data_IF_619977402413
#
_entry.id   IF_619977402413
#
_cell.length_a   1.000
_cell.length_b   1.000
_cell.length_c   1.000
_cell.angle_alpha   90.00
_cell.angle_beta   90.00
_cell.angle_gamma   90.00
#
_symmetry.space_group_name_H-M   'P 1'
#
loop_
_entity.id
_entity.type
_entity.pdbx_description
1 polymer ?
#
# COMPACT_ATOMS: atom_id res chain seq x y z
N UNK A 1 -27.77 0.42 -8.59
CA UNK A 1 -26.25 1.26 -7.88
C UNK A 1 -26.03 -0.44 -7.54
N UNK A 2 -24.54 -0.59 -8.11
CA UNK A 2 -23.72 -2.11 -7.38
C UNK A 2 -23.77 -2.10 -6.51
N UNK A 3 -23.51 -3.11 -5.94
CA UNK A 3 -23.43 -3.88 -4.83
C UNK A 3 -22.23 -3.92 -4.20
N UNK A 4 -21.22 -4.10 -5.03
CA UNK A 4 -19.75 -3.77 -5.45
C UNK A 4 -19.05 -2.07 -5.59
N UNK A 5 -18.21 -2.23 -5.34
CA UNK A 5 -16.93 -0.93 -6.40
C UNK A 5 -16.61 -1.51 -7.19
N UNK A 6 -15.57 -2.89 -6.71
CA UNK A 6 -14.71 -3.72 -7.38
C UNK A 6 -14.97 -5.22 -6.83
N UNK A 7 -15.31 -6.43 -7.79
CA UNK A 7 -15.15 -7.27 -7.99
C UNK A 7 -13.28 -8.15 -8.35
N UNK A 8 -12.94 -8.62 -7.45
CA UNK A 8 -11.34 -9.22 -8.05
C UNK A 8 -12.55 -10.64 -8.01
N UNK A 9 -12.75 -11.00 -9.34
CA UNK A 9 -13.04 -12.83 -9.89
C UNK A 9 -11.84 -13.75 -9.79
N UNK A 10 -12.26 -15.11 -9.55
CA UNK A 10 -11.60 -15.66 -9.79
C UNK A 10 -9.84 -16.12 -9.52
N UNK A 11 -10.12 -15.57 -8.56
CA UNK A 11 -8.33 -15.24 -8.21
C UNK A 11 -7.55 -16.77 -6.62
N UNK A 12 -6.34 -17.15 -7.11
CA UNK A 12 -6.19 -17.82 -5.93
C UNK A 12 -5.63 -17.31 -4.98
N UNK A 13 -6.41 -16.92 -3.38
CA UNK A 13 -5.92 -16.09 -2.60
C UNK A 13 -5.44 -16.96 -1.52
N UNK A 14 -4.18 -15.95 -0.96
CA UNK A 14 -3.77 -16.21 -0.09
C UNK A 14 -3.46 -15.81 1.01
N UNK A 15 -4.50 -15.63 2.10
CA UNK A 15 -4.93 -14.20 3.08
C UNK A 15 -4.08 -14.39 4.16
N UNK A 16 -3.57 -15.71 3.99
CA UNK A 16 -2.10 -15.36 5.50
C UNK A 16 -2.62 -16.38 6.67
N UNK A 17 -3.87 -16.25 6.55
CA UNK A 17 -4.88 -17.50 7.72
C UNK A 17 -5.08 -19.05 7.11
N UNK A 18 -5.55 -19.07 5.93
CA UNK A 18 -5.98 -20.57 5.92
C UNK A 18 -5.44 -20.42 4.06
N UNK A 19 -5.15 -22.04 4.14
CA UNK A 19 -4.16 -22.45 2.88
C UNK A 19 -4.91 -21.72 1.52
N UNK A 20 -4.27 -21.84 0.78
CA UNK A 20 -4.47 -21.08 -0.25
C UNK A 20 -5.92 -22.00 -1.30
N UNK A 21 -6.98 -20.82 -1.68
CA UNK A 21 -7.90 -21.41 -2.26
C UNK A 21 -8.45 -19.95 -3.06
N UNK A 22 -9.26 -21.27 -4.11
CA UNK A 22 -9.84 -20.38 -5.17
C UNK A 22 -11.05 -19.36 -5.07
N UNK A 23 -11.12 -17.92 -5.29
CA UNK A 23 -12.62 -17.35 -5.03
C UNK A 23 -12.56 -16.21 -5.12
N UNK A 24 -13.27 -14.98 -4.81
CA UNK A 24 -13.64 -13.83 -5.81
C UNK A 24 -13.29 -12.75 -3.99
N UNK A 25 -13.05 -11.48 -4.73
CA UNK A 25 -12.69 -10.42 -3.46
C UNK A 25 -13.94 -9.71 -3.83
N UNK A 26 -15.17 -9.00 -2.70
CA UNK A 26 -15.96 -7.80 -2.92
C UNK A 26 -15.68 -6.70 -1.92
N UNK A 27 -15.10 -5.74 -2.87
CA UNK A 27 -14.62 -4.24 -2.38
C UNK A 27 -16.27 -3.23 -2.28
N UNK A 28 -15.93 -2.56 -1.12
CA UNK A 28 -16.91 -1.28 -1.73
C UNK A 28 -16.62 -0.48 -0.65
N UNK A 29 -16.61 1.08 -0.74
CA UNK A 29 -16.29 2.18 0.15
C UNK A 29 -15.04 2.02 0.31
N UNK A 30 -13.95 1.25 -0.55
CA UNK A 30 -12.70 0.66 -0.18
C UNK A 30 -12.22 -0.13 0.94
N UNK A 31 -13.26 -0.68 1.44
CA UNK A 31 -13.21 -1.95 2.30
C UNK A 31 -13.12 -3.55 1.81
N UNK A 32 -12.57 -4.41 2.21
CA UNK A 32 -13.24 -6.00 1.37
C UNK A 32 -14.25 -6.26 2.57
N UNK A 33 -15.22 -6.14 1.59
CA UNK A 33 -17.03 -6.36 2.22
C UNK A 33 -16.90 -8.12 1.87
N UNK A 34 -16.51 -8.89 1.16
CA UNK A 34 -16.45 -10.26 1.09
C UNK A 34 -15.44 -10.98 0.26
N UNK A 35 -15.00 -12.00 0.93
CA UNK A 35 -14.08 -13.00 0.46
C UNK A 35 -14.26 -14.38 0.10
N UNK A 36 -14.13 -14.94 -0.76
CA UNK A 36 -14.32 -16.65 -1.11
C UNK A 36 -15.41 -16.40 -2.32
N UNK A 37 -16.75 -16.82 -1.81
CA UNK A 37 -17.66 -17.18 -2.26
C UNK A 37 -18.49 -15.43 -2.82
N UNK A 38 -18.60 -14.53 -3.37
CA UNK A 38 -18.78 -13.33 -3.67
C UNK A 38 -19.83 -13.57 -4.58
N UNK A 39 -21.24 -12.91 -4.27
CA UNK A 39 -22.26 -13.10 -5.41
C UNK A 39 -22.67 -11.13 -5.45
N UNK A 40 -23.55 -11.13 -6.73
CA UNK A 40 -23.85 -9.80 -6.93
C UNK A 40 -23.30 -8.97 -8.05
N UNK A 41 -23.42 -7.90 -8.39
CA UNK A 41 -22.86 -6.98 -9.49
C UNK A 41 -21.72 -6.04 -8.50
N UNK A 42 -21.34 -5.45 -9.66
CA UNK A 42 -19.94 -4.19 -9.21
C UNK A 42 -19.86 -3.41 -10.30
N UNK A 43 -19.45 -2.34 -9.96
CA UNK A 43 -19.07 -0.88 -11.06
C UNK A 43 -17.91 -1.94 -11.75
N UNK A 44 -16.68 -2.53 -11.24
CA UNK A 44 -15.65 -2.75 -12.12
C UNK A 44 -15.95 -4.02 -11.42
N UNK A 45 -15.68 -4.87 -12.19
CA UNK A 45 -15.08 -6.65 -12.55
C UNK A 45 -13.88 -6.87 -12.93
N UNK A 46 -12.83 -7.68 -12.34
CA UNK A 46 -11.26 -7.87 -12.69
C UNK A 46 -10.88 -9.42 -12.52
N UNK A 47 -10.84 -9.96 -13.82
CA UNK A 47 -10.90 -11.60 -14.08
C UNK A 47 -9.40 -11.41 -13.79
N UNK A 48 -8.96 -12.71 -12.13
CA UNK A 48 -8.11 -12.93 -11.74
C UNK A 48 -7.62 -14.42 -11.76
N UNK A 49 -8.39 -14.97 -12.89
CA UNK A 49 -8.12 -16.40 -13.23
C UNK A 49 -6.36 -16.67 -13.31
N UNK A 50 -5.88 -17.29 -12.95
CA UNK A 50 -4.73 -18.22 -13.24
C UNK A 50 -3.48 -17.10 -11.98
N UNK A 51 -4.04 -16.33 -11.43
CA UNK A 51 -3.30 -15.11 -10.84
C UNK A 51 -3.36 -15.03 -9.26
N UNK A 52 -2.54 -14.51 -8.19
CA UNK A 52 -2.80 -14.58 -7.26
C UNK A 52 -3.25 -13.21 -6.50
N UNK A 53 -4.14 -13.53 -5.43
CA UNK A 53 -4.48 -12.49 -4.55
C UNK A 53 -4.17 -12.41 -2.82
N UNK A 54 -3.30 -11.40 -2.73
CA UNK A 54 -2.97 -11.23 -1.62
C UNK A 54 -2.86 -9.91 -0.79
N UNK A 55 -3.05 -10.24 0.27
CA UNK A 55 -2.86 -8.51 1.56
C UNK A 55 -1.63 -8.01 0.52
N UNK A 56 -1.72 -6.48 0.26
CA UNK A 56 -1.05 -5.43 -0.56
C UNK A 56 0.45 -5.78 1.01
N UNK A 57 2.02 -5.68 0.10
CA UNK A 57 2.69 -5.58 1.41
C UNK A 57 2.93 -4.47 2.12
N UNK A 58 3.69 -4.93 3.24
CA UNK A 58 4.21 -3.89 3.83
C UNK A 58 5.46 -3.91 3.75
N UNK A 59 6.32 -2.82 2.92
CA UNK A 59 7.24 -2.19 3.63
C UNK A 59 7.89 -2.02 4.88
N UNK A 60 8.65 -2.59 5.43
CA UNK A 60 9.11 -2.17 7.24
C UNK A 60 10.27 -1.48 6.86
N UNK A 61 10.78 -1.30 6.01
CA UNK A 61 12.29 -0.54 6.22
C UNK A 61 12.50 0.56 4.65
N UNK A 62 11.65 1.68 4.83
CA UNK A 62 11.98 2.03 3.55
C UNK A 62 12.37 3.49 3.77
N UNK A 63 13.34 4.20 3.26
CA UNK A 63 13.07 5.77 2.71
C UNK A 63 12.72 6.76 2.29
N UNK A 64 11.63 6.26 1.67
CA UNK A 64 10.32 7.21 0.86
C UNK A 64 10.33 8.17 1.53
N UNK A 65 9.94 8.33 2.84
CA UNK A 65 10.23 9.70 3.07
C UNK A 65 10.58 11.01 2.72
N UNK A 66 11.93 10.69 1.94
CA UNK A 66 12.70 11.22 0.85
C UNK A 66 12.81 11.85 -0.11
N UNK A 67 11.82 10.68 -0.73
CA UNK A 67 11.40 10.76 -2.51
C UNK A 67 9.63 11.10 -2.59
N UNK A 68 8.86 11.22 -1.67
CA UNK A 68 7.10 11.28 -1.59
C UNK A 68 7.05 12.63 -1.90
N UNK A 69 7.35 13.69 -1.47
CA UNK A 69 7.61 15.13 -2.18
C UNK A 69 8.12 15.04 -3.75
N UNK A 70 8.69 14.09 -4.03
CA UNK A 70 9.60 14.01 -5.30
C UNK A 70 9.04 13.29 -6.49
N UNK A 71 8.25 12.02 -5.67
CA UNK A 71 7.00 10.93 -6.87
C UNK A 71 6.10 10.54 -5.80
N UNK A 72 5.31 11.54 -6.33
CA UNK A 72 3.83 11.43 -5.46
C UNK A 72 3.08 10.03 -5.69
N UNK A 73 3.14 9.48 -6.55
CA UNK A 73 2.67 8.08 -7.24
C UNK A 73 3.03 6.76 -6.97
N UNK A 74 4.67 6.83 -6.01
CA UNK A 74 5.11 5.87 -5.60
C UNK A 74 4.94 4.69 -6.29
N UNK A 75 5.60 4.88 -7.67
CA UNK A 75 5.18 4.10 -9.00
C UNK A 75 6.49 2.46 -8.15
N UNK A 76 7.68 2.90 -7.98
CA UNK A 76 8.40 2.02 -7.31
C UNK A 76 7.88 0.76 -6.37
N UNK A 77 7.23 1.17 -5.65
CA UNK A 77 5.83 0.71 -4.12
C UNK A 77 5.29 -0.20 -5.13
N UNK A 78 4.69 0.70 -5.80
CA UNK A 78 3.05 0.57 -6.20
C UNK A 78 3.23 -1.06 -7.27
N UNK A 79 4.81 -0.97 -8.13
CA UNK A 79 4.92 -1.86 -8.96
C UNK A 79 5.62 -3.20 -8.75
N UNK A 80 6.58 -3.11 -7.53
CA UNK A 80 6.52 -4.16 -6.69
C UNK A 80 5.14 -5.01 -5.63
N UNK A 81 4.14 -4.35 -5.55
CA UNK A 81 3.04 -4.85 -4.90
C UNK A 81 3.14 -4.53 -3.41
N UNK A 82 3.57 -3.04 -3.23
CA UNK A 82 3.70 -2.66 -1.85
C UNK A 82 2.37 -1.54 -1.53
N UNK A 83 1.81 -1.63 -0.62
CA UNK A 83 0.40 -0.79 -0.35
C UNK A 83 0.83 0.09 0.92
N UNK A 84 1.68 -0.37 1.86
CA UNK A 84 2.19 0.37 2.75
C UNK A 84 3.74 0.32 3.01
N UNK A 85 4.51 1.59 3.67
CA UNK A 85 5.65 1.79 3.70
C UNK A 85 5.71 2.14 5.17
N UNK A 86 6.46 2.15 6.09
CA UNK A 86 7.11 2.31 7.46
C UNK A 86 8.55 3.10 7.27
N UNK A 87 8.59 4.27 6.96
CA UNK A 87 9.16 5.39 6.36
C UNK A 87 10.18 5.72 8.19
N UNK A 88 11.21 6.56 8.07
CA UNK A 88 11.89 7.48 8.83
C UNK A 88 13.09 6.71 9.80
N UNK A 89 13.44 5.78 8.90
CA UNK A 89 14.44 4.54 9.23
C UNK A 89 15.71 5.02 9.61
N UNK A 90 16.80 4.28 10.39
CA UNK A 90 17.82 4.47 10.35
C UNK A 90 18.60 5.78 11.29
N UNK A 91 17.26 6.07 11.85
CA UNK A 91 18.10 7.10 12.82
C UNK A 91 17.27 8.82 11.95
N UNK A 92 17.13 8.57 10.72
CA UNK A 92 16.86 10.03 10.26
C UNK A 92 15.36 9.96 9.88
N UNK A 93 14.59 11.11 9.76
CA UNK A 93 12.80 11.17 9.18
C UNK A 93 13.50 12.90 8.57
N UNK A 94 12.28 13.53 7.69
CA UNK A 94 12.37 14.65 7.54
C UNK A 94 11.61 15.84 8.76
N UNK A 95 11.11 14.42 9.51
CA UNK A 95 10.37 16.09 10.46
C UNK A 95 9.54 14.99 11.97
N UNK A 96 9.58 15.46 12.65
CA UNK A 96 9.76 16.82 13.38
C UNK A 96 11.49 17.04 13.62
N UNK A 97 11.85 17.54 13.33
CA UNK A 97 13.26 17.99 14.06
C UNK A 97 13.14 18.70 14.58
N UNK A 98 12.53 19.29 15.40
CA UNK A 98 12.66 20.01 16.71
C UNK A 98 12.14 18.91 17.87
N UNK A 99 12.92 19.49 18.52
CA UNK A 99 13.61 18.85 20.38
C UNK A 99 14.22 17.42 20.36
N UNK A 100 13.92 16.65 19.43
CA UNK A 100 14.70 14.91 19.58
C UNK A 100 15.47 15.31 18.57
N UNK A 101 15.65 15.63 17.94
CA UNK A 101 17.09 15.20 16.61
C UNK A 101 17.75 16.62 15.91
N UNK A 102 19.03 16.55 15.73
CA UNK A 102 20.34 17.46 15.55
C UNK A 102 20.05 17.44 13.63
N UNK A 103 19.91 18.36 13.05
CA UNK A 103 19.41 18.37 11.72
C UNK A 103 20.97 17.72 11.00
N UNK A 104 20.42 16.73 10.13
CA UNK A 104 21.29 15.85 9.00
C UNK A 104 22.72 16.99 9.08
N UNK A 105 23.89 16.62 8.75
CA UNK A 105 25.18 17.85 8.20
C UNK A 105 24.80 18.24 6.86
N UNK A 106 23.58 17.85 5.98
CA UNK A 106 23.93 18.26 4.68
C UNK A 106 22.74 19.41 4.89
N UNK A 107 21.97 19.28 5.90
CA UNK A 107 20.95 20.67 5.74
C UNK A 107 21.21 21.83 7.18
N UNK A 108 22.35 21.74 7.68
CA UNK A 108 22.50 22.59 8.92
C UNK A 108 23.46 23.72 7.98
N UNK A 109 23.63 23.88 6.77
CA UNK A 109 23.92 25.24 5.85
C UNK A 109 22.84 25.84 5.12
N UNK A 110 22.19 25.42 4.74
CA UNK A 110 21.18 26.29 3.56
C UNK A 110 19.52 26.36 4.58
N UNK A 111 19.06 25.88 5.60
CA UNK A 111 17.94 26.29 6.75
C UNK A 111 18.30 27.36 7.34
N UNK A 112 19.54 27.56 7.58
CA UNK A 112 19.53 28.51 8.91
C UNK A 112 20.41 30.02 8.19
N UNK A 113 20.31 30.11 7.39
CA UNK A 113 20.74 31.59 6.98
C UNK A 113 19.60 32.37 5.97
N UNK A 114 18.18 31.21 6.17
CA UNK A 114 16.75 32.57 5.83
C UNK A 114 16.55 33.00 7.19
#
# INVERSE_FOLDING_TARGET
MSEYDVIVANAKIVDGVNKAYIGSIGVRGGIVAAVGEVRGDAARVIDASGLLAVPGFVDPHSHADGSFPWYPDCESAVMQGCTTVVAGQCGGSPAPLGEFMRPPRGLTEELFER
#
